data_IF_442838210489
#
_entry.id   IF_442838210489
#
_cell.length_a   1.000
_cell.length_b   1.000
_cell.length_c   1.000
_cell.angle_alpha   90.00
_cell.angle_beta   90.00
_cell.angle_gamma   90.00
#
_symmetry.space_group_name_H-M   'P 1'
#
loop_
_entity.id
_entity.type
_entity.pdbx_description
1 polymer ?
#
# COMPACT_ATOMS: atom_id res chain seq x y z
N UNK A 1 -26.77 -42.50 -5.53
CA UNK A 1 -25.66 -41.76 -5.04
C UNK A 1 -26.11 -41.63 -4.08
N UNK A 2 -26.86 -41.69 -2.95
CA UNK A 2 -26.65 -41.04 -1.21
C UNK A 2 -26.26 -42.68 -0.65
N UNK A 3 -26.08 -43.73 -1.15
CA UNK A 3 -26.03 -44.95 -0.37
C UNK A 3 -24.09 -44.61 -0.71
N UNK A 4 -23.57 -44.20 -2.15
CA UNK A 4 -22.48 -44.53 -2.24
C UNK A 4 -21.55 -43.21 -1.30
N UNK A 5 -22.46 -42.21 -0.95
CA UNK A 5 -21.57 -41.08 -0.17
C UNK A 5 -21.91 -41.59 1.40
N UNK A 6 -22.64 -42.12 2.12
CA UNK A 6 -22.88 -42.84 3.35
C UNK A 6 -23.99 -41.28 3.58
N UNK A 7 -24.65 -40.88 2.65
CA UNK A 7 -25.87 -39.92 3.35
C UNK A 7 -27.45 -40.64 3.54
N UNK A 8 -28.10 -40.40 4.21
CA UNK A 8 -29.05 -40.69 4.35
C UNK A 8 -30.22 -40.04 3.41
N UNK A 9 -31.60 -40.51 2.74
CA UNK A 9 -32.21 -39.83 1.58
C UNK A 9 -33.02 -39.05 1.76
N UNK A 10 -33.21 -39.45 3.24
CA UNK A 10 -34.08 -37.70 3.72
C UNK A 10 -33.23 -36.86 4.20
N UNK A 11 -31.88 -36.49 4.75
CA UNK A 11 -31.07 -35.66 4.71
C UNK A 11 -31.03 -34.97 3.47
N UNK A 12 -31.03 -35.57 2.65
CA UNK A 12 -30.37 -34.90 1.10
C UNK A 12 -32.00 -34.58 0.57
N UNK A 13 -32.74 -34.70 0.69
CA UNK A 13 -34.16 -34.25 0.32
C UNK A 13 -34.37 -32.88 1.46
N UNK A 14 -34.31 -33.11 2.50
CA UNK A 14 -34.48 -32.01 3.74
C UNK A 14 -33.62 -31.09 3.56
N UNK A 15 -31.99 -31.31 2.75
CA UNK A 15 -31.02 -30.31 2.56
C UNK A 15 -31.71 -29.56 1.00
N UNK A 16 -32.02 -30.79 0.43
CA UNK A 16 -32.40 -29.98 -1.12
C UNK A 16 -33.83 -29.19 -0.96
N UNK A 17 -34.76 -29.34 -0.01
CA UNK A 17 -35.97 -28.46 0.12
C UNK A 17 -35.54 -27.32 1.09
N UNK A 18 -34.38 -27.48 1.93
CA UNK A 18 -34.40 -26.48 2.25
C UNK A 18 -33.59 -25.17 1.54
N UNK A 19 -33.03 -25.68 0.52
CA UNK A 19 -32.08 -25.16 -0.53
C UNK A 19 -33.14 -23.98 -1.31
N UNK A 20 -34.19 -25.13 -1.74
CA UNK A 20 -34.77 -24.53 -2.86
C UNK A 20 -36.02 -23.45 -2.06
N UNK A 21 -36.36 -24.05 -0.80
CA UNK A 21 -37.43 -22.92 0.05
C UNK A 21 -37.13 -22.42 1.01
N UNK A 22 -35.27 -21.80 0.76
CA UNK A 22 -34.87 -21.19 1.57
C UNK A 22 -35.61 -19.58 1.16
N UNK A 23 -36.21 -18.90 2.17
CA UNK A 23 -36.98 -17.68 1.68
C UNK A 23 -35.88 -16.83 1.79
N UNK A 24 -35.78 -15.74 0.51
CA UNK A 24 -34.63 -14.55 -0.06
C UNK A 24 -34.42 -13.82 0.99
N UNK A 25 -33.19 -14.30 1.50
CA UNK A 25 -32.41 -13.82 2.76
C UNK A 25 -32.45 -12.02 2.19
N UNK A 26 -32.92 -10.96 2.62
CA UNK A 26 -32.63 -9.82 2.27
C UNK A 26 -31.48 -9.35 3.09
N UNK A 27 -30.98 -9.87 4.16
CA UNK A 27 -30.03 -9.82 4.96
C UNK A 27 -28.58 -10.19 4.12
N UNK A 28 -28.95 -11.56 3.65
CA UNK A 28 -27.80 -12.07 2.92
C UNK A 28 -27.23 -11.79 1.43
N UNK A 29 -29.14 -11.19 0.91
CA UNK A 29 -28.66 -10.48 -0.63
C UNK A 29 -27.95 -9.04 0.17
N UNK A 30 -27.89 -8.62 0.77
CA UNK A 30 -27.37 -7.24 1.31
C UNK A 30 -25.64 -7.14 1.48
N UNK A 31 -25.63 -8.44 2.15
CA UNK A 31 -24.62 -8.99 2.26
C UNK A 31 -23.46 -9.07 1.09
N UNK A 32 -24.23 -9.51 -0.06
CA UNK A 32 -23.04 -9.97 -1.21
C UNK A 32 -23.32 -8.94 -1.87
N UNK A 33 -24.25 -8.09 -1.80
CA UNK A 33 -23.90 -6.66 -2.24
C UNK A 33 -23.25 -6.01 -1.91
N UNK A 34 -22.84 -5.65 -0.43
CA UNK A 34 -22.09 -4.84 0.20
C UNK A 34 -20.51 -5.72 -0.19
N UNK A 35 -20.23 -6.82 0.00
CA UNK A 35 -18.79 -7.88 -0.60
C UNK A 35 -18.61 -7.21 -2.24
N UNK A 36 -19.86 -7.21 -3.19
CA UNK A 36 -19.38 -6.76 -4.80
C UNK A 36 -18.74 -5.45 -4.78
N UNK A 37 -19.58 -4.30 -3.90
CA UNK A 37 -19.28 -2.90 -3.72
C UNK A 37 -17.97 -2.99 -3.40
N UNK A 38 -17.85 -3.48 -1.79
CA UNK A 38 -15.93 -3.50 -1.83
C UNK A 38 -15.36 -3.70 -2.06
N UNK A 39 -15.35 -4.89 -3.32
CA UNK A 39 -14.82 -5.81 -4.07
C UNK A 39 -13.94 -4.39 -4.91
N UNK A 40 -15.23 -3.91 -5.36
CA UNK A 40 -15.07 -3.08 -6.92
C UNK A 40 -14.58 -1.49 -6.06
N UNK A 41 -14.86 -1.48 -5.22
CA UNK A 41 -13.89 0.12 -4.80
C UNK A 41 -12.33 -0.14 -4.37
N UNK A 42 -11.97 -1.33 -3.88
CA UNK A 42 -10.29 -1.64 -3.53
C UNK A 42 -10.31 -2.63 -4.96
N UNK A 43 -10.85 -1.78 -5.90
CA UNK A 43 -10.11 -2.50 -7.62
C UNK A 43 -10.08 -4.66 -7.55
N UNK A 44 -10.64 -5.08 -6.74
CA UNK A 44 -10.50 -6.86 -6.39
C UNK A 44 -9.19 -7.20 -5.65
N UNK A 45 -8.84 -6.13 -5.00
CA UNK A 45 -7.27 -6.72 -4.22
C UNK A 45 -7.46 -6.81 -2.63
N UNK A 46 -9.38 -6.72 -2.04
CA UNK A 46 -8.75 -7.42 -0.92
C UNK A 46 -8.87 -8.53 -0.51
N UNK A 47 -8.32 -9.62 -0.08
CA UNK A 47 -8.44 -10.68 0.43
C UNK A 47 -9.32 -10.99 1.77
N UNK A 48 -9.95 -11.76 2.36
CA UNK A 48 -10.99 -12.57 3.50
C UNK A 48 -10.44 -11.95 4.62
N UNK A 49 -9.68 -11.42 5.16
CA UNK A 49 -9.15 -10.59 6.00
C UNK A 49 -8.90 -9.15 6.10
N UNK A 50 -9.21 -8.40 4.94
CA UNK A 50 -9.86 -7.24 4.56
C UNK A 50 -10.63 -7.05 4.46
N UNK A 51 -11.76 -7.75 3.63
CA UNK A 51 -13.24 -7.37 3.75
C UNK A 51 -13.96 -7.82 4.49
N UNK A 52 -13.48 -9.06 5.52
CA UNK A 52 -13.96 -8.77 6.61
C UNK A 52 -13.52 -7.56 7.56
N UNK A 53 -12.84 -7.22 7.87
CA UNK A 53 -12.53 -5.94 8.53
C UNK A 53 -13.30 -4.69 7.81
N UNK A 54 -13.94 -4.45 6.13
CA UNK A 54 -14.39 -3.62 5.66
C UNK A 54 -15.99 -3.51 5.60
N UNK A 55 -16.27 -5.12 5.70
CA UNK A 55 -17.63 -5.87 6.50
C UNK A 55 -18.21 -5.49 7.30
N UNK A 56 -17.35 -5.47 8.43
CA UNK A 56 -17.54 -5.03 9.98
C UNK A 56 -18.01 -3.60 9.85
N UNK A 57 -16.74 -2.94 9.44
CA UNK A 57 -16.57 -1.33 9.41
C UNK A 57 -18.20 -0.94 8.99
N UNK A 58 -19.16 -1.32 8.41
CA UNK A 58 -20.22 -1.15 7.77
C UNK A 58 -21.66 -1.83 8.26
N UNK A 59 -21.25 -1.88 9.58
CA UNK A 59 -22.18 -3.12 11.02
C UNK A 59 -22.31 -4.40 10.42
N UNK A 60 -21.85 -5.19 9.37
CA UNK A 60 -21.89 -6.18 9.19
C UNK A 60 -21.22 -7.17 10.06
N UNK A 61 -21.09 -7.99 10.91
CA UNK A 61 -20.55 -8.45 12.48
C UNK A 61 -20.22 -9.82 11.44
N UNK A 62 -19.10 -10.47 10.52
CA UNK A 62 -18.58 -11.88 9.72
C UNK A 62 -17.78 -12.04 10.19
N UNK A 63 -17.35 -13.22 10.53
CA UNK A 63 -16.23 -14.26 10.63
C UNK A 63 -15.41 -13.97 9.30
N UNK A 64 -13.71 -14.36 8.96
CA UNK A 64 -13.48 -14.11 8.46
C UNK A 64 -13.65 -15.59 7.36
N UNK A 65 -14.10 -16.27 7.98
CA UNK A 65 -14.47 -17.77 7.04
C UNK A 65 -15.78 -17.10 6.43
N UNK A 66 -16.61 -16.92 7.04
CA UNK A 66 -18.07 -15.93 6.53
C UNK A 66 -17.64 -14.88 5.21
N UNK A 67 -16.98 -14.11 5.28
CA UNK A 67 -16.47 -13.21 4.43
C UNK A 67 -15.84 -13.62 3.34
N UNK A 68 -14.98 -14.76 3.75
CA UNK A 68 -14.27 -15.44 2.44
C UNK A 68 -15.83 -16.44 1.66
N UNK A 69 -16.32 -17.19 2.00
CA UNK A 69 -17.43 -17.61 1.50
C UNK A 69 -18.12 -16.79 0.75
N UNK A 70 -18.78 -15.45 1.20
CA UNK A 70 -19.33 -14.47 0.95
C UNK A 70 -18.77 -13.73 -0.90
N UNK A 71 -17.60 -13.88 -0.38
CA UNK A 71 -16.65 -13.57 -2.42
C UNK A 71 -16.70 -14.71 -3.08
N UNK A 72 -16.39 -15.68 -2.83
CA UNK A 72 -16.65 -17.28 -3.34
C UNK A 72 -18.34 -16.99 -4.28
N UNK A 73 -19.31 -17.27 -3.16
CA UNK A 73 -20.76 -17.01 -3.58
C UNK A 73 -20.81 -15.38 -4.45
N UNK A 74 -20.12 -14.68 -3.91
CA UNK A 74 -20.43 -13.67 -5.46
C UNK A 74 -18.89 -13.58 -6.28
N UNK A 75 -18.55 -14.73 -6.82
CA UNK A 75 -17.59 -14.73 -7.87
C UNK A 75 -16.44 -13.69 -7.57
N UNK A 76 -15.52 -13.36 -6.94
CA UNK A 76 -15.05 -12.75 -6.24
C UNK A 76 -13.02 -13.39 -6.54
N UNK A 77 -12.71 -13.19 -7.40
CA UNK A 77 -11.11 -13.19 -7.82
C UNK A 77 -10.67 -12.10 -7.12
N UNK A 78 -9.69 -13.02 -6.48
CA UNK A 78 -8.72 -11.61 -5.90
C UNK A 78 -7.46 -11.75 -6.56
N UNK A 79 -6.66 -10.57 -7.01
CA UNK A 79 -5.27 -9.99 -7.49
C UNK A 79 -4.46 -10.84 -6.93
N UNK A 80 -3.66 -12.02 -7.21
CA UNK A 80 -2.37 -12.46 -6.50
C UNK A 80 -0.89 -11.82 -6.76
N UNK A 81 -0.43 -11.45 -6.22
CA UNK A 81 1.12 -11.06 -6.33
C UNK A 81 1.97 -12.26 -7.26
N UNK A 82 2.24 -11.75 -8.62
CA UNK A 82 3.28 -12.32 -9.56
C UNK A 82 4.90 -11.74 -8.97
N UNK A 83 5.56 -13.53 -9.13
CA UNK A 83 7.25 -12.79 -8.26
C UNK A 83 7.70 -12.01 -9.24
N UNK A 84 8.48 -10.74 -9.02
CA UNK A 84 9.57 -9.86 -9.50
C UNK A 84 10.93 -9.64 -9.42
N UNK A 85 11.96 -9.06 -9.50
CA UNK A 85 13.22 -8.87 -10.01
C UNK A 85 13.96 -7.76 -9.31
N UNK A 86 14.33 -7.96 -8.43
CA UNK A 86 15.52 -6.74 -8.38
C UNK A 86 16.30 -5.78 -8.99
N UNK A 87 16.11 -5.11 -8.85
CA UNK A 87 17.18 -4.15 -10.27
C UNK A 87 17.63 -3.00 -9.37
N UNK A 88 18.28 -2.89 -8.29
CA UNK A 88 18.81 -1.66 -7.91
C UNK A 88 20.56 -1.99 -7.71
N UNK A 89 21.21 -1.19 -8.75
CA UNK A 89 22.49 -1.26 -8.77
C UNK A 89 23.43 -0.12 -7.48
N UNK A 90 23.81 -0.59 -6.50
CA UNK A 90 23.98 0.36 -5.18
C UNK A 90 25.62 0.29 -5.40
N UNK A 91 26.31 -0.05 -6.68
CA UNK A 91 27.88 0.04 -7.10
C UNK A 91 28.64 1.52 -7.35
N UNK A 92 28.70 2.30 -6.20
CA UNK A 92 29.31 3.69 -6.97
C UNK A 92 29.99 4.60 -6.18
N UNK A 93 31.17 5.24 -6.49
CA UNK A 93 32.02 6.13 -5.37
C UNK A 93 31.67 6.89 -4.54
N UNK A 94 30.28 7.40 -4.86
CA UNK A 94 29.56 8.56 -3.95
C UNK A 94 29.55 8.27 -2.07
N UNK A 95 29.91 9.09 -1.50
CA UNK A 95 30.02 9.32 -0.25
C UNK A 95 27.86 8.90 0.66
N UNK A 96 28.42 7.58 1.41
CA UNK A 96 27.18 7.23 2.41
C UNK A 96 26.72 7.64 3.32
N UNK A 97 25.37 8.04 3.33
CA UNK A 97 25.04 8.32 4.71
C UNK A 97 25.25 7.11 5.56
N UNK A 98 25.98 7.00 7.08
CA UNK A 98 25.48 5.82 7.89
C UNK A 98 24.01 5.76 8.37
N UNK A 99 23.72 4.42 8.54
CA UNK A 99 22.05 3.60 8.79
C UNK A 99 21.73 4.11 10.12
N UNK A 100 21.16 5.29 10.11
CA UNK A 100 20.48 5.64 11.83
C UNK A 100 19.32 5.19 12.44
N UNK A 101 18.83 4.90 11.07
CA UNK A 101 17.13 4.00 11.09
C UNK A 101 17.08 2.72 12.11
N UNK A 102 18.66 1.96 11.58
CA UNK A 102 18.61 0.47 11.97
C UNK A 102 17.50 -0.40 12.17
N UNK A 103 16.64 -0.03 11.37
CA UNK A 103 15.41 -1.60 11.47
C UNK A 103 14.25 -1.06 12.70
N UNK A 104 14.73 0.17 13.42
CA UNK A 104 13.49 0.80 13.90
C UNK A 104 12.68 1.34 13.43
N UNK A 105 11.45 0.25 12.46
CA UNK A 105 10.18 1.05 11.68
C UNK A 105 9.22 1.18 12.25
N UNK A 106 9.30 1.45 14.27
CA UNK A 106 8.01 1.71 14.43
C UNK A 106 8.38 3.16 15.49
N UNK A 107 7.74 4.06 14.85
CA UNK A 107 7.84 5.65 15.45
C UNK A 107 7.09 6.28 16.25
N UNK A 108 7.41 7.25 17.40
CA UNK A 108 6.26 7.67 17.79
C UNK A 108 5.32 8.81 17.68
N UNK A 109 5.29 9.31 16.18
CA UNK A 109 5.02 10.57 16.39
C UNK A 109 5.14 10.64 14.12
N UNK A 110 4.40 11.21 13.68
CA UNK A 110 4.58 11.82 12.28
C UNK A 110 5.95 12.93 12.01
N UNK A 111 6.47 12.68 10.87
CA UNK A 111 7.52 13.76 10.34
C UNK A 111 8.72 13.61 11.58
N UNK A 112 9.00 12.09 11.75
CA UNK A 112 10.17 11.68 12.32
C UNK A 112 10.95 11.38 11.71
N UNK A 113 10.56 9.85 11.06
CA UNK A 113 11.61 9.56 9.81
C UNK A 113 10.86 9.43 8.79
N UNK A 114 11.11 9.70 7.42
CA UNK A 114 11.20 9.61 5.98
C UNK A 114 11.49 7.97 5.76
N UNK A 115 10.80 7.42 4.67
CA UNK A 115 11.32 6.51 4.09
C UNK A 115 11.06 6.49 2.72
N UNK A 116 12.19 6.92 1.52
CA UNK A 116 12.63 7.32 0.48
C UNK A 116 12.96 5.88 -0.64
N UNK A 117 12.31 6.16 -1.98
CA UNK A 117 12.71 4.97 -2.82
C UNK A 117 12.26 5.55 -4.21
N UNK A 118 12.91 4.92 -5.13
CA UNK A 118 12.22 5.01 -6.73
C UNK A 118 11.74 3.50 -6.91
N UNK A 119 11.02 3.90 -7.97
CA UNK A 119 10.45 2.40 -8.94
C UNK A 119 10.39 2.56 -10.48
N UNK A 120 10.03 1.96 -11.07
CA UNK A 120 9.81 1.70 -12.95
C UNK A 120 8.40 1.69 -13.25
N UNK A 121 7.74 2.46 -14.14
CA UNK A 121 6.86 1.61 -14.55
C UNK A 121 7.05 1.66 -15.74
N UNK A 122 5.95 0.24 -16.73
CA UNK A 122 6.50 0.26 -18.01
C UNK A 122 5.54 1.30 -18.60
N UNK A 123 5.32 1.59 -19.72
CA UNK A 123 4.36 2.29 -20.81
C UNK A 123 4.71 1.66 -22.03
N UNK A 124 3.86 2.37 -23.06
CA UNK A 124 4.45 1.95 -24.51
C UNK A 124 5.37 3.20 -25.03
N UNK A 125 5.53 4.28 -24.25
CA UNK A 125 6.49 5.34 -24.48
C UNK A 125 8.25 5.18 -23.48
N UNK A 126 8.07 3.96 -23.09
CA UNK A 126 8.88 3.72 -21.97
C UNK A 126 8.57 3.79 -20.60
N UNK A 127 9.96 3.45 -19.97
CA UNK A 127 10.08 3.45 -18.39
C UNK A 127 9.50 4.70 -18.17
N UNK A 128 8.66 5.10 -16.86
CA UNK A 128 8.32 5.85 -15.95
C UNK A 128 8.63 5.72 -14.85
N UNK A 129 9.36 6.33 -14.20
CA UNK A 129 10.48 6.22 -12.71
C UNK A 129 9.25 7.18 -11.73
N UNK A 130 9.02 6.66 -10.79
CA UNK A 130 8.44 7.50 -9.43
C UNK A 130 9.23 7.44 -8.00
N UNK A 131 9.53 8.64 -7.46
CA UNK A 131 9.68 8.26 -6.36
C UNK A 131 8.98 8.85 -5.50
N UNK A 132 9.31 8.46 -4.38
CA UNK A 132 8.21 8.50 -3.18
C UNK A 132 9.02 8.67 -2.12
N UNK A 133 8.32 9.13 -1.17
CA UNK A 133 8.71 9.81 0.36
C UNK A 133 7.20 9.72 1.21
N UNK A 134 7.62 8.34 2.06
CA UNK A 134 6.69 7.70 2.91
C UNK A 134 7.00 7.78 4.28
N UNK A 135 5.57 8.70 5.07
CA UNK A 135 5.89 8.94 6.14
C UNK A 135 6.27 7.56 7.28
N UNK A 136 7.21 7.22 8.02
CA UNK A 136 7.49 5.78 8.73
C UNK A 136 6.14 5.64 10.11
N UNK A 137 5.98 6.20 10.47
CA UNK A 137 4.69 6.37 11.49
C UNK A 137 3.36 6.06 10.65
N UNK A 138 2.92 6.67 9.68
CA UNK A 138 1.45 6.33 9.29
C UNK A 138 1.92 5.57 7.99
N UNK A 139 2.67 5.38 7.50
CA UNK A 139 2.91 4.83 6.08
C UNK A 139 2.07 5.98 5.01
N UNK A 140 1.94 7.10 4.95
CA UNK A 140 1.66 7.47 4.37
C UNK A 140 2.40 7.92 3.37
N UNK A 141 1.96 8.18 2.08
CA UNK A 141 2.88 8.63 0.89
C UNK A 141 2.72 9.78 1.40
N UNK A 142 3.52 10.93 1.40
CA UNK A 142 3.75 12.59 1.99
C UNK A 142 4.22 13.32 0.51
N UNK A 143 5.10 12.94 -0.23
CA UNK A 143 5.70 13.28 -1.15
C UNK A 143 5.69 12.61 -2.22
N UNK A 144 6.22 12.70 -3.26
CA UNK A 144 6.37 12.13 -5.02
C UNK A 144 6.60 12.45 -5.88
N UNK A 145 7.40 12.45 -7.23
CA UNK A 145 7.66 12.96 -8.19
C UNK A 145 7.77 11.70 -9.60
N UNK A 146 7.22 12.23 -10.58
CA UNK A 146 7.05 11.34 -11.74
C UNK A 146 8.19 11.70 -12.93
N UNK A 147 9.20 10.89 -13.56
CA UNK A 147 9.45 11.33 -14.70
C UNK A 147 10.36 10.38 -16.09
N UNK A 148 10.32 10.60 -16.70
CA UNK A 148 10.99 9.18 -17.80
C UNK A 148 12.40 9.40 -17.81
N UNK A 149 12.98 10.01 -16.69
CA UNK A 149 14.64 9.91 -16.55
C UNK A 149 14.65 9.52 -15.01
N UNK A 150 15.50 8.64 -14.64
CA UNK A 150 15.80 8.49 -13.15
C UNK A 150 17.35 9.24 -12.66
N UNK A 151 16.73 10.84 -13.03
CA UNK A 151 18.01 11.94 -12.17
C UNK A 151 17.79 12.14 -10.96
N UNK A 152 18.52 13.12 -10.49
CA UNK A 152 18.70 13.88 -8.89
C UNK A 152 17.50 14.32 -8.68
N UNK A 153 17.22 15.53 -9.58
CA UNK A 153 15.70 16.43 -9.40
C UNK A 153 14.71 15.39 -9.15
N UNK A 154 14.41 14.06 -9.92
CA UNK A 154 13.64 13.72 -9.31
C UNK A 154 12.91 12.97 -7.96
N UNK A 155 13.97 12.80 -7.13
CA UNK A 155 14.49 12.49 -5.21
C UNK A 155 14.16 13.66 -4.90
N UNK A 156 14.85 14.99 -5.27
CA UNK A 156 14.48 16.25 -5.08
C UNK A 156 13.49 16.58 -4.50
N UNK A 157 12.26 16.58 -6.02
CA UNK A 157 11.13 17.24 -6.07
C UNK A 157 10.39 16.19 -5.33
N UNK A 158 10.56 14.91 -5.12
CA UNK A 158 9.91 14.52 -4.45
C UNK A 158 9.47 14.81 -2.94
N UNK A 159 10.83 14.93 -2.50
CA UNK A 159 10.93 15.57 -0.97
C UNK A 159 10.80 16.62 -0.94
N UNK A 160 11.22 17.91 -2.02
CA UNK A 160 10.40 19.15 -1.89
C UNK A 160 9.17 19.32 -1.61
N UNK A 161 8.59 18.15 -2.39
CA UNK A 161 7.19 17.98 -2.11
C UNK A 161 6.36 17.83 -0.73
N UNK A 162 6.90 16.69 -0.16
CA UNK A 162 6.76 16.26 1.27
C UNK A 162 7.12 17.12 2.54
N UNK A 163 8.29 18.06 2.04
CA UNK A 163 8.25 19.10 2.84
C UNK A 163 7.18 20.39 2.90
N UNK A 164 7.21 20.72 1.80
CA UNK A 164 6.17 21.97 1.13
C UNK A 164 4.64 21.33 1.84
N UNK A 165 4.32 20.28 1.73
CA UNK A 165 3.09 19.72 2.26
C UNK A 165 3.10 19.62 3.83
N UNK A 166 4.00 19.11 4.62
CA UNK A 166 4.32 18.57 6.07
C UNK A 166 5.13 19.64 6.58
N UNK A 167 5.84 20.45 5.90
CA UNK A 167 6.68 21.46 7.33
C UNK A 167 7.32 20.89 8.44
N UNK A 168 8.24 19.59 8.32
CA UNK A 168 8.37 18.80 9.09
C UNK A 168 9.96 19.69 9.84
N UNK A 169 9.91 19.48 11.17
CA UNK A 169 10.90 19.86 12.06
C UNK A 169 12.44 19.65 11.61
N UNK A 170 13.07 20.78 11.62
CA UNK A 170 14.59 19.87 11.96
C UNK A 170 15.10 18.43 12.74
N UNK A 171 16.25 17.97 12.46
CA UNK A 171 16.35 16.51 12.69
C UNK A 171 15.62 15.28 12.14
N UNK A 172 14.67 15.71 11.30
CA UNK A 172 13.75 14.71 10.83
C UNK A 172 14.50 13.33 9.82
N UNK A 173 14.54 12.20 10.15
CA UNK A 173 15.20 11.39 9.65
C UNK A 173 15.22 11.00 8.37
N UNK A 174 15.61 11.37 7.27
CA UNK A 174 15.18 10.80 5.64
C UNK A 174 16.06 9.27 5.16
N UNK A 175 15.69 8.35 5.22
CA UNK A 175 16.38 6.90 4.68
C UNK A 175 15.83 6.94 3.60
N UNK A 176 16.55 6.25 3.05
CA UNK A 176 16.86 5.82 1.41
C UNK A 176 17.64 4.71 1.38
N UNK A 177 17.72 3.60 0.02
CA UNK A 177 18.78 3.10 -0.36
C UNK A 177 19.86 3.73 -0.88
N UNK A 178 21.23 3.15 -1.31
CA UNK A 178 22.31 3.25 -1.35
C UNK A 178 22.22 3.89 -3.07
N UNK A 179 20.90 4.41 -3.30
CA UNK A 179 21.26 5.02 -4.74
C UNK A 179 21.95 6.18 -5.07
N UNK A 180 22.55 6.07 -6.17
CA UNK A 180 23.27 7.18 -6.76
C UNK A 180 22.80 8.37 -6.56
N UNK A 181 21.19 8.59 -7.12
CA UNK A 181 20.48 9.85 -6.77
C UNK A 181 19.92 10.22 -5.34
N UNK A 182 20.21 9.66 -4.23
CA UNK A 182 19.97 9.72 -2.66
C UNK A 182 21.86 10.55 -2.55
N UNK A 183 22.47 9.41 -3.42
CA UNK A 183 23.95 10.14 -2.86
C UNK A 183 24.85 11.63 -3.76
N UNK A 184 23.81 12.11 -4.28
CA UNK A 184 24.21 13.06 -4.86
C UNK A 184 24.41 14.02 -4.31
N UNK A 185 25.76 15.37 -4.12
CA UNK A 185 25.72 16.97 -4.13
C UNK A 185 24.15 17.31 -3.64
N UNK A 186 23.40 17.66 -4.62
CA UNK A 186 22.72 18.22 -4.51
C UNK A 186 21.16 17.48 -3.58
N UNK A 187 21.17 16.34 -3.21
CA UNK A 187 20.26 15.70 -2.56
C UNK A 187 20.75 16.30 -0.93
N UNK A 188 22.36 15.87 -0.80
CA UNK A 188 22.55 16.24 0.52
C UNK A 188 22.46 17.45 0.90
N UNK A 189 22.62 18.84 -0.16
CA UNK A 189 22.89 19.83 0.45
C UNK A 189 20.87 20.16 0.48
N UNK A 190 20.50 19.94 0.02
CA UNK A 190 18.56 20.08 0.15
C UNK A 190 18.50 19.16 1.63
N UNK A 191 18.98 17.84 2.34
CA UNK A 191 18.76 17.77 3.34
C UNK A 191 19.75 18.75 4.61
N UNK A 192 20.72 19.24 4.42
CA UNK A 192 21.24 20.35 4.86
C UNK A 192 20.97 21.21 5.23
N UNK A 193 19.81 21.92 4.01
CA UNK A 193 18.94 23.30 3.92
C UNK A 193 18.14 23.54 5.31
N UNK A 194 17.03 22.48 5.27
CA UNK A 194 16.19 21.85 6.01
C UNK A 194 16.43 21.17 7.24
N UNK A 195 18.31 21.17 7.34
CA UNK A 195 18.41 20.80 8.86
C UNK A 195 17.94 18.87 9.57
N UNK A 196 18.04 18.32 8.25
CA UNK A 196 17.17 16.49 8.40
C UNK A 196 18.82 15.65 8.36
N UNK A 197 18.41 14.82 8.67
CA UNK A 197 19.76 13.84 9.07
C UNK A 197 18.79 12.29 7.54
N UNK A 198 20.26 12.66 7.01
CA UNK A 198 20.49 11.95 6.33
C UNK A 198 20.71 10.33 6.67
N UNK A 199 20.03 9.07 6.28
CA UNK A 199 20.22 8.05 6.77
C UNK A 199 20.46 7.17 5.52
N UNK A 200 20.87 6.35 4.89
CA UNK A 200 21.11 5.08 3.91
C UNK A 200 21.29 3.34 4.53
N UNK A 201 20.48 2.58 3.72
CA UNK A 201 20.78 0.82 3.78
C UNK A 201 22.24 0.61 3.79
N UNK A 202 22.04 -0.64 4.24
CA UNK A 202 23.28 -1.31 4.53
C UNK A 202 23.82 -1.80 3.14
N UNK A 203 25.13 -1.87 2.36
CA UNK A 203 25.25 -2.74 1.44
C UNK A 203 24.56 -4.41 1.70
N UNK A 204 23.94 -4.10 0.27
CA UNK A 204 23.47 -5.50 -0.23
C UNK A 204 21.86 -5.69 0.50
N UNK A 205 21.71 -5.10 1.91
CA UNK A 205 20.44 -5.46 2.63
C UNK A 205 19.24 -4.62 2.36
N UNK A 206 18.69 -5.06 1.46
CA UNK A 206 17.24 -4.94 1.08
C UNK A 206 16.53 -4.19 2.29
N UNK A 207 16.32 -5.62 3.65
CA UNK A 207 15.25 -5.11 4.86
C UNK A 207 15.65 -4.09 5.69
N UNK A 208 16.69 -3.28 5.31
CA UNK A 208 16.73 -1.42 5.46
C UNK A 208 15.72 -0.66 5.00
N UNK A 209 15.31 -0.96 3.33
CA UNK A 209 14.56 -0.18 3.22
C UNK A 209 12.90 -0.66 2.85
N UNK A 210 12.63 -2.35 3.67
CA UNK A 210 11.42 -2.43 3.63
C UNK A 210 10.08 -1.80 3.44
N UNK A 211 9.55 -1.11 4.26
CA UNK A 211 8.55 -0.14 3.95
C UNK A 211 8.32 0.11 2.34
N UNK A 212 9.42 1.23 2.11
CA UNK A 212 9.08 1.77 0.91
C UNK A 212 9.08 0.14 -0.26
N UNK A 213 9.55 -0.94 -0.24
CA UNK A 213 9.43 -2.02 -1.09
C UNK A 213 7.91 -2.62 -0.92
N UNK A 214 7.62 -2.71 0.55
CA UNK A 214 5.78 -2.62 0.94
C UNK A 214 5.43 -1.92 -0.01
N UNK A 215 5.21 -0.30 -0.11
CA UNK A 215 4.88 -0.11 -1.02
C UNK A 215 4.67 0.08 -2.35
N UNK A 216 5.43 -0.23 -3.01
CA UNK A 216 6.10 -0.70 -4.42
C UNK A 216 5.45 -1.72 -4.59
N UNK A 217 5.82 -2.71 -3.68
CA UNK A 217 4.57 -4.46 -3.91
C UNK A 217 3.14 -3.93 -3.77
N UNK A 218 2.89 -3.10 -3.04
CA UNK A 218 1.55 -2.92 -3.13
C UNK A 218 1.13 -2.14 -4.54
N UNK A 219 1.50 -0.96 -4.83
CA UNK A 219 1.15 -0.43 -6.36
C UNK A 219 1.00 -1.32 -7.30
N UNK A 220 2.02 -1.96 -7.33
CA UNK A 220 2.71 -3.08 -8.61
C UNK A 220 1.35 -4.48 -8.73
N UNK A 221 1.06 -4.88 -7.54
CA UNK A 221 0.44 -5.48 -7.48
C UNK A 221 -1.26 -5.37 -7.62
N UNK A 222 -1.53 -4.24 -7.07
CA UNK A 222 -3.10 -3.58 -7.10
C UNK A 222 -3.32 -2.78 -8.29
N UNK A 223 -2.22 -2.12 -9.14
CA UNK A 223 -2.52 -1.12 -9.68
C UNK A 223 -1.63 -1.95 -10.85
N UNK A 224 -0.08 -1.25 -11.12
CA UNK A 224 0.05 -1.58 -12.37
C UNK A 224 0.63 -2.13 -13.32
N UNK A 225 0.39 -4.27 -12.76
CA UNK A 225 0.53 -5.39 -13.11
C UNK A 225 -0.61 -5.92 -14.02
N UNK A 226 -1.65 -5.09 -13.71
CA UNK A 226 -3.28 -4.83 -14.50
C UNK A 226 -3.55 -4.28 -15.67
N UNK A 227 -2.40 -3.51 -15.87
CA UNK A 227 -2.71 -2.19 -16.58
C UNK A 227 -1.64 -1.85 -18.08
N UNK A 228 -2.46 -1.85 -18.98
CA UNK A 228 -1.23 -1.96 -20.23
C UNK A 228 -1.40 0.14 -20.01
N UNK A 229 -0.43 0.49 -20.03
CA UNK A 229 -0.41 2.14 -20.17
C UNK A 229 0.52 2.46 -21.39
N UNK A 230 -0.69 3.20 -22.20
CA UNK A 230 -0.21 3.56 -23.75
C UNK A 230 0.89 4.83 -23.56
N UNK A 231 0.51 5.94 -22.86
CA UNK A 231 1.55 6.65 -22.33
C UNK A 231 1.81 6.99 -20.80
N UNK A 232 3.10 7.61 -20.55
CA UNK A 232 3.47 8.28 -19.52
C UNK A 232 2.37 8.67 -18.81
N UNK A 233 1.98 9.51 -19.26
CA UNK A 233 0.70 10.59 -18.50
C UNK A 233 -0.18 9.74 -17.95
N UNK A 234 -1.00 8.88 -18.98
CA UNK A 234 -2.15 7.88 -18.23
C UNK A 234 -1.51 7.01 -17.19
N UNK A 235 -0.21 6.63 -16.98
CA UNK A 235 0.68 5.85 -15.93
C UNK A 235 0.61 6.86 -15.01
N UNK A 236 0.91 8.15 -14.91
CA UNK A 236 0.93 9.30 -13.74
C UNK A 236 -0.49 9.37 -13.30
N UNK A 237 -1.68 9.43 -14.18
CA UNK A 237 -2.88 9.92 -13.54
C UNK A 237 -3.42 8.97 -12.97
N UNK A 238 -3.34 7.60 -13.30
CA UNK A 238 -3.56 6.26 -12.38
C UNK A 238 -3.20 6.41 -11.26
N UNK A 239 -1.81 6.33 -11.55
CA UNK A 239 -0.57 6.52 -10.01
C UNK A 239 -1.04 7.51 -9.43
N UNK A 240 -1.46 8.50 -9.32
CA UNK A 240 -1.70 9.51 -8.82
C UNK A 240 -3.00 9.15 -8.02
N UNK A 241 -4.33 9.36 -8.80
CA UNK A 241 -5.56 8.57 -8.24
C UNK A 241 -5.22 7.32 -7.34
N UNK A 242 -4.43 6.14 -7.55
CA UNK A 242 -4.28 5.42 -6.43
C UNK A 242 -3.28 5.86 -5.17
N UNK A 243 -2.29 6.85 -5.29
CA UNK A 243 -1.59 7.43 -3.66
C UNK A 243 -2.90 8.49 -3.21
N UNK A 244 -3.30 9.34 -3.86
CA UNK A 244 -3.90 10.40 -3.13
C UNK A 244 -5.08 9.87 -2.58
N UNK A 245 -6.25 9.05 -4.06
CA UNK A 245 -7.52 9.07 -3.27
C UNK A 245 -7.74 7.43 -2.32
N UNK A 246 -7.17 6.35 -3.43
CA UNK A 246 -6.76 4.95 -2.50
C UNK A 246 -6.00 5.10 -1.55
N UNK A 247 -4.58 4.87 -1.73
CA UNK A 247 -3.56 4.32 -0.63
C UNK A 247 -4.08 5.02 0.58
N UNK A 248 -4.05 6.56 0.05
CA UNK A 248 -3.54 7.45 1.79
C UNK A 248 -4.92 7.48 2.42
N UNK A 249 -6.14 7.32 1.74
CA UNK A 249 -7.30 7.88 2.62
C UNK A 249 -8.20 6.59 2.59
N UNK A 250 -8.31 5.32 1.67
CA UNK A 250 -9.14 4.47 2.08
C UNK A 250 -8.49 2.61 1.82
N UNK A 251 -6.92 2.68 1.78
CA UNK A 251 -6.41 0.93 1.95
C UNK A 251 -6.32 0.76 3.43
N UNK A 252 -7.30 -0.04 3.34
CA UNK A 252 -6.91 -0.95 4.64
C UNK A 252 -5.61 -1.25 4.93
N UNK A 253 -4.84 -1.19 5.68
CA UNK A 253 -3.07 -1.36 6.18
C UNK A 253 -3.08 -2.29 7.21
N UNK A 254 -2.71 -3.31 7.26
CA UNK A 254 -2.55 -4.18 8.10
C UNK A 254 -1.80 -3.93 9.45
N UNK A 255 -0.60 -3.23 8.64
CA UNK A 255 0.47 -2.47 10.37
C UNK A 255 -0.33 -1.69 10.78
N UNK A 256 -1.65 -0.31 10.30
CA UNK A 256 -2.00 0.19 11.34
C UNK A 256 -3.30 -0.12 11.58
N UNK A 257 -3.77 -1.57 12.03
CA UNK A 257 -4.86 -2.21 12.78
C UNK A 257 -5.53 -1.71 11.37
N UNK A 258 -5.70 -2.32 10.47
CA UNK A 258 -6.64 -2.07 9.12
C UNK A 258 -7.10 -0.75 8.92
N UNK A 259 -6.48 0.15 9.43
CA UNK A 259 -6.60 1.62 9.19
C UNK A 259 -6.46 1.97 8.33
N UNK A 260 -6.52 3.02 7.25
CA UNK A 260 -5.82 3.73 6.49
C UNK A 260 -4.83 4.31 6.65
N UNK A 261 -3.84 5.27 6.14
CA UNK A 261 -2.73 6.14 6.71
C UNK A 261 -3.45 7.41 7.14
N UNK A 262 -4.02 8.06 6.42
CA UNK A 262 -5.48 9.57 6.99
C UNK A 262 -6.33 9.12 8.00
N UNK A 263 -6.78 7.88 8.43
CA UNK A 263 -7.34 8.01 9.42
C UNK A 263 -6.13 7.63 10.88
N UNK A 264 -5.32 6.98 10.41
CA UNK A 264 -4.75 6.64 11.50
C UNK A 264 -3.84 7.65 11.72
N UNK A 265 -3.46 8.74 10.96
CA UNK A 265 -2.71 9.86 12.05
C UNK A 265 -4.31 10.63 12.48
N UNK A 266 -4.80 10.96 11.86
CA UNK A 266 -6.20 11.90 12.48
C UNK A 266 -6.93 10.75 13.53
N UNK A 267 -6.64 9.62 14.06
CA UNK A 267 -7.05 9.32 15.23
C UNK A 267 -5.82 9.44 16.70
N UNK A 268 -4.72 9.75 15.77
CA UNK A 268 -3.23 9.77 16.94
C UNK A 268 -3.25 11.13 17.30
N UNK A 269 -3.50 12.20 16.12
CA UNK A 269 -4.22 13.70 16.29
C UNK A 269 -5.21 13.74 17.50
N UNK A 270 -6.31 12.93 17.59
CA UNK A 270 -7.14 13.27 18.72
C UNK A 270 -6.42 12.87 19.89
N UNK A 271 -5.80 11.99 20.01
CA UNK A 271 -5.65 11.03 21.59
C UNK A 271 -4.85 12.29 21.92
N UNK A 272 -3.26 12.98 21.22
CA UNK A 272 -2.85 13.84 22.00
C UNK A 272 -3.22 15.26 22.15
N UNK A 273 -4.86 15.72 21.46
CA UNK A 273 -5.61 16.53 22.24
C UNK A 273 -6.51 15.99 22.87
N UNK A 274 -6.77 15.07 23.66
CA UNK A 274 -7.30 14.51 25.24
C UNK A 274 -6.41 14.18 25.97
N UNK A 275 -5.24 14.41 25.81
CA UNK A 275 -4.03 14.20 27.14
C UNK A 275 -3.44 15.39 27.68
#
# INVERSE_FOLDING_TARGET
MCRLLGVSRSAYYDYEQRRCNCPDDLHHRQLLNAVQNIAKSCDYTYGSRRMKRALNALDYRVSRWKARRLMQEAGIQVKHRKKYKVTTDSNHPLPVFENQLNRQFTVARPDQVYVCDITCIWTQEGWLYLAVVIDLFSRKVVGWSMSSRMKTTLVCDALRMAIWLRRPPPGLIVHSDRGSQYASKAYRNLLKAYGFIGSMSRLGNCWDNAVAESFFGSLKQERCQWRHYQTRHAAQQDILQYIAVFYNNQRLHSYLDYKSPNQYEAEAAKSIKAA
#
